data_IF_615643777983
#
_entry.id   IF_615643777983
#
_cell.length_a   1.000
_cell.length_b   1.000
_cell.length_c   1.000
_cell.angle_alpha   90.00
_cell.angle_beta   90.00
_cell.angle_gamma   90.00
#
_symmetry.space_group_name_H-M   'P 1'
#
loop_
_entity.id
_entity.type
_entity.pdbx_description
1 polymer ?
#
# COMPACT_ATOMS: atom_id res chain seq x y z
N UNK A 1 -13.99 13.67 -40.82
CA UNK A 1 -14.90 13.19 -39.75
C UNK A 1 -14.07 13.90 -38.82
N UNK A 2 -14.54 14.70 -37.89
CA UNK A 2 -14.40 15.41 -36.51
C UNK A 2 -13.70 14.69 -35.70
N UNK A 3 -12.72 14.69 -34.66
CA UNK A 3 -12.55 13.68 -33.73
C UNK A 3 -13.66 13.79 -32.94
N UNK A 4 -14.39 14.72 -32.51
CA UNK A 4 -15.73 14.56 -31.47
C UNK A 4 -16.43 13.81 -32.12
N UNK A 5 -16.91 13.41 -33.23
CA UNK A 5 -17.88 12.70 -33.95
C UNK A 5 -17.40 11.18 -33.84
N UNK A 6 -16.19 10.82 -33.91
CA UNK A 6 -15.78 9.93 -33.35
C UNK A 6 -15.65 9.01 -31.62
N UNK A 7 -15.36 10.34 -31.25
CA UNK A 7 -15.56 10.00 -29.84
C UNK A 7 -17.38 9.69 -29.06
N UNK A 8 -18.04 9.73 -29.82
CA UNK A 8 -19.26 9.54 -29.30
C UNK A 8 -20.17 9.20 -30.87
N UNK A 9 -19.82 8.71 -31.61
CA UNK A 9 -20.96 7.91 -32.76
C UNK A 9 -20.37 6.44 -32.93
N UNK A 10 -19.28 6.07 -32.51
CA UNK A 10 -18.62 5.06 -32.55
C UNK A 10 -19.16 3.77 -31.56
N UNK A 11 -19.62 2.53 -32.00
CA UNK A 11 -20.02 1.77 -31.42
C UNK A 11 -19.55 1.19 -30.07
N UNK A 12 -18.13 0.99 -30.26
CA UNK A 12 -17.39 0.52 -29.41
C UNK A 12 -17.35 1.93 -28.18
N UNK A 13 -16.89 2.65 -28.40
CA UNK A 13 -17.14 3.76 -27.67
C UNK A 13 -18.05 4.43 -26.70
N UNK A 14 -19.08 4.58 -27.25
CA UNK A 14 -20.98 4.28 -26.43
C UNK A 14 -21.27 2.92 -25.89
N UNK A 15 -20.82 2.01 -26.02
CA UNK A 15 -20.59 1.39 -24.60
C UNK A 15 -19.76 1.57 -23.80
N UNK A 16 -18.61 1.95 -23.68
CA UNK A 16 -17.96 2.82 -22.99
C UNK A 16 -18.69 3.51 -22.03
N UNK A 17 -19.32 4.63 -22.70
CA UNK A 17 -20.03 5.88 -22.20
C UNK A 17 -21.14 5.43 -21.08
N UNK A 18 -22.17 4.23 -21.89
CA UNK A 18 -22.97 3.55 -21.33
C UNK A 18 -22.47 2.86 -19.74
N UNK A 19 -21.57 2.83 -20.17
CA UNK A 19 -20.80 1.54 -18.65
C UNK A 19 -20.27 2.97 -17.86
N UNK A 20 -20.22 3.77 -18.27
CA UNK A 20 -19.78 5.18 -17.16
C UNK A 20 -20.93 5.64 -17.00
N UNK A 21 -21.80 6.04 -17.52
CA UNK A 21 -23.38 6.07 -17.35
C UNK A 21 -23.69 5.31 -16.06
N UNK A 22 -23.82 4.26 -16.01
CA UNK A 22 -24.37 3.21 -15.81
C UNK A 22 -23.55 3.36 -13.67
N UNK A 23 -22.19 3.27 -14.37
CA UNK A 23 -21.50 3.26 -13.28
C UNK A 23 -21.67 4.58 -11.98
N UNK A 24 -21.90 6.08 -12.88
CA UNK A 24 -22.15 7.24 -12.02
C UNK A 24 -23.48 7.16 -11.73
N UNK A 25 -24.87 6.68 -12.18
CA UNK A 25 -26.03 6.29 -11.50
C UNK A 25 -25.96 6.27 -10.55
N UNK A 26 -25.21 4.58 -10.26
CA UNK A 26 -25.19 3.86 -8.97
C UNK A 26 -24.80 4.51 -8.24
N UNK A 27 -23.40 5.30 -8.38
CA UNK A 27 -22.78 6.04 -7.41
C UNK A 27 -23.55 7.19 -6.57
N UNK A 28 -24.23 7.75 -7.88
CA UNK A 28 -24.60 9.41 -7.18
C UNK A 28 -26.13 9.20 -7.36
N UNK A 29 -27.01 8.11 -7.39
CA UNK A 29 -28.19 7.59 -7.21
C UNK A 29 -28.86 8.80 -7.83
N UNK A 30 -28.30 8.72 -9.04
CA UNK A 30 -29.49 9.66 -9.99
C UNK A 30 -29.35 9.59 -11.23
N UNK A 31 -30.52 10.32 -12.24
CA UNK A 31 -29.84 9.82 -13.84
C UNK A 31 -29.48 11.21 -14.51
N UNK A 32 -28.85 10.92 -14.67
CA UNK A 32 -27.67 11.85 -15.77
C UNK A 32 -28.36 11.72 -17.44
N UNK A 33 -28.60 13.04 -18.37
CA UNK A 33 -28.85 13.28 -19.35
C UNK A 33 -27.85 12.25 -20.25
N UNK A 34 -28.37 11.68 -21.39
CA UNK A 34 -27.64 10.84 -22.18
C UNK A 34 -27.07 11.72 -23.12
N UNK A 35 -26.72 12.89 -22.93
CA UNK A 35 -25.78 13.72 -24.35
C UNK A 35 -24.32 14.01 -24.31
N UNK A 36 -24.06 14.09 -25.32
CA UNK A 36 -22.31 14.23 -25.89
C UNK A 36 -21.47 15.11 -24.69
N UNK A 37 -22.25 16.47 -24.73
CA UNK A 37 -21.70 18.10 -24.06
C UNK A 37 -21.76 17.67 -22.51
N UNK A 38 -22.16 16.40 -22.00
CA UNK A 38 -22.11 16.05 -20.89
C UNK A 38 -20.65 15.09 -20.45
N UNK A 39 -20.74 14.19 -21.56
CA UNK A 39 -19.79 13.20 -20.95
C UNK A 39 -18.56 13.66 -21.46
N UNK A 40 -18.58 14.24 -22.85
CA UNK A 40 -17.47 14.96 -23.54
C UNK A 40 -16.73 16.08 -23.13
N UNK A 41 -17.20 16.68 -22.93
CA UNK A 41 -17.15 18.23 -21.87
C UNK A 41 -17.34 18.89 -20.56
N UNK A 42 -18.06 17.62 -19.89
CA UNK A 42 -18.61 17.58 -18.56
C UNK A 42 -19.66 19.03 -18.30
N UNK A 43 -19.88 19.01 -19.42
CA UNK A 43 -21.02 20.32 -19.25
C UNK A 43 -22.64 20.16 -18.50
N UNK A 44 -22.40 19.91 -17.37
CA UNK A 44 -23.77 19.46 -16.67
C UNK A 44 -24.76 21.22 -16.17
N UNK A 45 -25.47 21.08 -17.98
CA UNK A 45 -26.53 21.62 -17.57
C UNK A 45 -28.26 21.57 -16.41
N UNK A 46 -28.19 19.99 -15.69
CA UNK A 46 -29.55 20.06 -14.90
C UNK A 46 -28.97 20.35 -14.07
N UNK A 47 -29.76 20.64 -12.47
CA UNK A 47 -29.81 21.49 -12.03
C UNK A 47 -29.15 20.38 -10.87
N UNK A 48 -28.10 20.51 -10.35
CA UNK A 48 -27.46 19.43 -9.06
C UNK A 48 -27.13 20.16 -7.95
N UNK A 49 -26.90 20.12 -6.76
CA UNK A 49 -26.15 20.68 -5.41
C UNK A 49 -25.17 20.52 -5.68
N UNK A 50 -24.45 21.74 -5.50
CA UNK A 50 -22.78 22.08 -5.68
C UNK A 50 -22.11 20.51 -5.53
N UNK A 51 -22.14 19.93 -4.48
CA UNK A 51 -21.02 19.04 -4.19
C UNK A 51 -21.30 17.92 -5.32
N UNK A 52 -22.71 17.71 -5.36
CA UNK A 52 -22.91 16.67 -6.44
C UNK A 52 -22.50 16.68 -7.64
N UNK A 53 -22.93 18.13 -8.40
CA UNK A 53 -22.07 18.44 -9.49
C UNK A 53 -20.23 18.69 -9.80
N UNK A 54 -19.67 18.97 -8.53
CA UNK A 54 -18.42 18.57 -8.47
C UNK A 54 -18.35 17.13 -8.54
N UNK A 55 -18.80 16.62 -7.82
CA UNK A 55 -18.55 14.94 -7.86
C UNK A 55 -18.73 13.94 -9.39
N UNK A 56 -19.85 14.70 -9.53
CA UNK A 56 -20.17 14.08 -11.18
C UNK A 56 -18.80 14.36 -12.09
N UNK A 57 -18.16 15.93 -12.25
CA UNK A 57 -17.00 16.36 -12.98
C UNK A 57 -16.20 15.59 -12.70
N UNK A 58 -15.82 15.01 -11.67
CA UNK A 58 -14.78 14.50 -11.05
C UNK A 58 -14.72 13.02 -11.60
N UNK A 59 -15.81 12.55 -11.62
CA UNK A 59 -16.26 10.80 -12.48
C UNK A 59 -16.06 10.93 -13.79
N UNK A 60 -16.66 11.94 -14.16
CA UNK A 60 -16.57 12.12 -15.86
C UNK A 60 -15.04 12.38 -16.03
N UNK A 61 -13.91 13.64 -15.62
CA UNK A 61 -13.01 13.54 -15.86
C UNK A 61 -12.41 12.35 -15.35
N UNK A 62 -12.29 11.63 -14.99
CA UNK A 62 -11.48 10.39 -14.58
C UNK A 62 -11.58 9.57 -16.02
N UNK A 63 -13.22 9.26 -16.46
CA UNK A 63 -13.65 8.81 -17.77
C UNK A 63 -12.68 8.73 -18.73
N UNK A 64 -12.82 10.39 -18.58
CA UNK A 64 -11.98 11.07 -20.26
C UNK A 64 -10.65 10.99 -19.92
N UNK A 65 -9.98 10.82 -18.74
CA UNK A 65 -8.42 10.80 -18.64
C UNK A 65 -8.35 9.27 -19.29
N UNK A 66 -8.87 8.71 -18.63
CA UNK A 66 -8.55 6.84 -18.86
C UNK A 66 -8.97 6.64 -20.42
N UNK A 67 -9.84 7.02 -21.03
CA UNK A 67 -10.04 7.14 -22.39
C UNK A 67 -9.05 7.96 -23.22
N UNK A 68 -9.21 8.91 -23.07
CA UNK A 68 -7.74 9.92 -23.73
C UNK A 68 -6.43 8.84 -23.50
N UNK A 69 -6.04 8.45 -22.27
CA UNK A 69 -4.56 6.96 -22.45
C UNK A 69 -4.58 6.23 -23.11
N UNK A 70 -5.87 5.64 -23.36
CA UNK A 70 -5.85 4.27 -24.14
C UNK A 70 -6.48 4.73 -25.62
N UNK A 71 -6.97 5.76 -25.93
CA UNK A 71 -7.33 5.39 -27.34
C UNK A 71 -6.62 5.13 -28.31
N UNK A 72 -5.46 4.67 -28.13
CA UNK A 72 -4.68 3.79 -29.48
C UNK A 72 -4.39 2.50 -29.20
N UNK A 73 -5.00 1.67 -27.86
CA UNK A 73 -5.00 1.06 -27.71
C UNK A 73 -6.53 0.23 -28.34
N UNK A 74 -5.43 -1.31 -28.81
CA UNK A 74 -7.17 -2.27 -29.44
C UNK A 74 -8.56 -2.72 -28.79
N UNK A 75 -8.19 -2.35 -27.48
CA UNK A 75 -9.15 -2.72 -26.41
C UNK A 75 -9.97 -1.52 -25.83
N UNK A 76 -10.62 -1.69 -25.61
CA UNK A 76 -11.96 -0.22 -25.01
C UNK A 76 -11.36 -0.23 -23.27
N UNK A 77 -11.18 0.41 -22.41
CA UNK A 77 -10.91 0.45 -20.99
C UNK A 77 -12.55 0.12 -20.30
N UNK A 78 -11.94 -0.91 -19.55
CA UNK A 78 -13.21 -1.12 -18.40
C UNK A 78 -13.53 -0.05 -17.79
N UNK A 79 -14.92 -0.35 -17.37
CA UNK A 79 -15.34 0.61 -15.96
C UNK A 79 -14.69 0.57 -15.00
N UNK A 80 -14.33 -0.67 -14.63
CA UNK A 80 -13.11 -0.70 -13.41
C UNK A 80 -11.56 -0.28 -13.74
N UNK A 81 -11.22 0.22 -14.65
CA UNK A 81 -10.24 1.04 -14.86
C UNK A 81 -10.47 2.56 -14.89
N UNK A 82 -11.53 2.60 -15.02
CA UNK A 82 -12.07 4.32 -14.50
C UNK A 82 -11.97 4.12 -12.98
N UNK A 83 -12.31 3.06 -12.13
CA UNK A 83 -12.69 3.09 -11.18
C UNK A 83 -11.25 3.65 -10.27
N UNK A 84 -10.27 2.53 -11.05
CA UNK A 84 -9.34 2.52 -10.08
C UNK A 84 -8.86 3.70 -9.84
N UNK A 85 -8.46 4.52 -11.64
CA UNK A 85 -8.20 5.84 -11.44
C UNK A 85 -8.62 7.14 -10.35
N UNK A 86 -10.02 6.45 -10.48
CA UNK A 86 -11.18 7.66 -9.57
C UNK A 86 -9.85 7.47 -8.20
N UNK A 87 -10.15 6.41 -7.51
CA UNK A 87 -9.45 6.13 -6.50
C UNK A 87 -8.51 6.99 -6.19
N UNK A 88 -7.59 6.20 -7.42
CA UNK A 88 -5.81 7.53 -7.14
C UNK A 88 -6.07 8.80 -7.14
N UNK A 89 -6.87 9.51 -7.97
CA UNK A 89 -7.29 10.96 -8.21
C UNK A 89 -7.55 11.64 -6.45
N UNK A 90 -8.78 10.69 -6.15
CA UNK A 90 -9.36 10.45 -4.68
C UNK A 90 -8.29 10.96 -3.37
N UNK A 91 -7.28 9.87 -3.60
CA UNK A 91 -5.99 9.55 -2.62
C UNK A 91 -5.47 11.02 -2.74
N UNK A 92 -5.14 11.12 -4.17
CA UNK A 92 -3.84 12.24 -4.23
C UNK A 92 -4.61 13.46 -3.53
N UNK A 93 -5.84 14.01 -3.93
CA UNK A 93 -6.40 14.86 -3.38
C UNK A 93 -6.90 15.30 -1.97
N UNK A 94 -6.77 14.19 -1.32
CA UNK A 94 -6.99 14.10 0.39
C UNK A 94 -5.70 14.18 0.95
N UNK A 95 -4.51 13.69 0.06
CA UNK A 95 -3.29 13.85 0.64
C UNK A 95 -2.52 15.52 0.42
N UNK A 96 -3.22 16.06 -0.69
CA UNK A 96 -3.25 17.26 -0.94
C UNK A 96 -3.30 18.58 0.41
N UNK A 97 -5.08 17.71 0.55
CA UNK A 97 -5.45 18.90 1.45
C UNK A 97 -5.02 18.49 2.76
N UNK A 98 -4.16 17.80 3.45
CA UNK A 98 -4.04 17.37 4.18
C UNK A 98 -2.27 17.96 4.71
N UNK A 99 -1.81 18.05 3.35
CA UNK A 99 -0.33 18.56 3.47
C UNK A 99 -1.09 20.21 3.54
N UNK A 100 -1.99 20.53 3.23
CA UNK A 100 -2.47 22.43 2.94
C UNK A 100 -2.92 22.46 4.70
N UNK A 101 -2.98 21.50 5.45
CA UNK A 101 -3.62 22.03 6.81
C UNK A 101 -4.88 22.01 7.15
N UNK A 102 -5.68 21.75 5.69
CA UNK A 102 -7.47 22.37 5.78
C UNK A 102 -8.28 21.31 6.78
N UNK A 103 -9.25 21.48 7.09
CA UNK A 103 -10.08 20.90 7.67
C UNK A 103 -10.73 20.01 6.81
N UNK A 104 -10.43 17.95 7.01
CA UNK A 104 -10.49 17.32 6.57
C UNK A 104 -12.36 16.86 6.08
N UNK A 105 -12.78 17.83 7.28
CA UNK A 105 -14.42 17.53 7.17
C UNK A 105 -15.12 18.31 6.28
N UNK A 106 -14.42 19.01 5.29
CA UNK A 106 -15.73 19.51 4.03
C UNK A 106 -15.46 18.57 3.10
N UNK A 107 -13.91 18.07 2.83
CA UNK A 107 -13.35 17.43 2.06
C UNK A 107 -14.32 15.95 1.98
N UNK A 108 -14.75 15.27 3.54
CA UNK A 108 -15.02 14.00 3.46
C UNK A 108 -16.70 14.68 2.93
N UNK A 109 -17.43 15.41 2.98
CA UNK A 109 -18.52 15.94 2.72
C UNK A 109 -19.24 15.52 1.67
N UNK A 110 -17.69 16.50 0.71
CA UNK A 110 -17.96 16.29 -0.64
C UNK A 110 -18.07 15.15 -1.26
N UNK A 111 -17.22 14.04 -1.20
CA UNK A 111 -16.56 12.82 -1.36
C UNK A 111 -17.64 11.53 -0.57
N UNK A 112 -18.39 12.08 0.02
CA UNK A 112 -19.10 11.22 1.04
C UNK A 112 -20.18 9.87 0.21
N UNK A 113 -20.79 10.42 -0.90
CA UNK A 113 -21.18 9.01 -2.11
C UNK A 113 -20.18 8.61 -2.57
N UNK A 114 -19.49 9.14 -3.32
CA UNK A 114 -18.06 8.09 -3.37
C UNK A 114 -17.81 6.86 -2.43
N UNK A 115 -17.63 7.66 -1.02
CA UNK A 115 -16.89 6.62 0.40
C UNK A 115 -18.01 5.77 0.10
N UNK A 116 -19.78 5.80 0.72
CA UNK A 116 -20.14 4.72 1.07
C UNK A 116 -20.83 3.64 -0.16
N UNK A 117 -20.76 4.41 -1.90
CA UNK A 117 -20.82 3.99 -2.74
C UNK A 117 -19.74 2.57 -2.43
N UNK A 118 -18.50 3.12 -2.24
CA UNK A 118 -16.90 1.83 -1.98
C UNK A 118 -16.75 1.28 -0.91
N UNK A 119 -17.65 1.28 0.10
CA UNK A 119 -17.66 0.88 1.12
C UNK A 119 -18.93 -0.53 1.21
N UNK A 120 -19.86 -0.14 0.13
CA UNK A 120 -20.87 -0.82 -0.03
C UNK A 120 -20.50 -1.78 -1.32
N UNK A 121 -19.79 -1.48 -1.89
CA UNK A 121 -19.02 -2.44 -3.44
C UNK A 121 -17.64 -3.01 -2.51
N UNK A 122 -17.35 -2.81 -1.60
CA UNK A 122 -15.97 -3.31 -1.07
C UNK A 122 -16.34 -4.39 -0.23
N UNK A 123 -18.28 -4.39 0.67
CA UNK A 123 -18.92 -5.39 1.23
C UNK A 123 -18.92 -6.44 0.09
N UNK A 124 -19.38 -6.44 -1.25
CA UNK A 124 -19.23 -7.30 -2.05
C UNK A 124 -17.86 -7.89 -2.68
N UNK A 125 -17.20 -7.26 -2.81
CA UNK A 125 -15.56 -7.76 -3.63
C UNK A 125 -14.89 -7.48 -2.47
N UNK A 126 -14.17 -7.50 -0.91
CA UNK A 126 -13.90 -7.27 -0.03
C UNK A 126 -13.62 -8.30 0.53
N UNK A 127 -14.21 -9.96 -0.10
CA UNK A 127 -13.70 -11.21 0.52
C UNK A 127 -12.36 -11.68 -0.14
N UNK A 128 -11.53 -11.00 0.60
CA UNK A 128 -10.26 -12.08 0.57
C UNK A 128 -10.75 -13.61 -0.34
N UNK A 129 -11.58 -14.53 0.21
CA UNK A 129 -12.11 -16.07 -0.30
C UNK A 129 -12.46 -15.67 -1.47
N UNK A 130 -12.97 -14.65 -2.04
CA UNK A 130 -13.41 -14.57 -3.57
C UNK A 130 -12.47 -14.32 -4.48
N UNK A 131 -11.55 -14.04 -4.12
CA UNK A 131 -10.20 -13.78 -4.67
C UNK A 131 -9.39 -14.87 -4.86
N UNK A 132 -9.64 -15.49 -3.72
CA UNK A 132 -8.99 -16.87 -3.73
C UNK A 132 -9.66 -18.24 -4.26
N UNK A 133 -10.84 -18.23 -4.54
CA UNK A 133 -12.17 -19.21 -5.02
C UNK A 133 -11.16 -18.86 -6.66
N UNK A 134 -11.39 -17.35 -7.30
CA UNK A 134 -10.74 -17.57 -8.53
C UNK A 134 -9.91 -17.69 -8.81
N UNK A 135 -8.99 -17.65 -8.06
CA UNK A 135 -7.54 -18.11 -8.12
C UNK A 135 -7.30 -19.14 -8.35
N UNK A 136 -8.17 -20.21 -7.46
CA UNK A 136 -7.75 -21.59 -6.84
C UNK A 136 -6.91 -21.47 -5.63
N UNK A 137 -7.14 -20.65 -5.05
CA UNK A 137 -6.25 -20.35 -3.92
C UNK A 137 -6.95 -19.95 -2.32
N UNK A 138 -6.16 -20.67 -1.25
CA UNK A 138 -7.37 -20.37 -0.23
C UNK A 138 -6.58 -19.88 0.99
N UNK A 139 -6.83 -18.77 1.91
CA UNK A 139 -6.37 -18.00 2.73
C UNK A 139 -6.29 -19.56 4.11
N UNK A 140 -4.53 -19.43 4.38
CA UNK A 140 -4.51 -20.27 5.69
C UNK A 140 -4.73 -19.49 7.04
N UNK A 141 -5.91 -19.51 7.54
CA UNK A 141 -6.23 -18.97 8.91
C UNK A 141 -5.71 -18.84 9.58
N UNK A 142 -4.99 -19.90 10.36
CA UNK A 142 -3.94 -20.65 11.01
C UNK A 142 -2.45 -19.81 11.04
N UNK A 143 -2.27 -19.41 9.73
CA UNK A 143 -0.77 -18.34 9.39
C UNK A 143 -1.49 -16.99 9.45
N UNK A 144 -2.72 -16.84 8.83
CA UNK A 144 -3.02 -15.55 8.59
C UNK A 144 -3.48 -14.62 9.74
N UNK A 145 -2.50 -13.51 10.10
CA UNK A 145 -2.87 -12.70 11.84
C UNK A 145 -3.35 -11.30 11.59
N UNK A 146 -4.18 -10.61 12.35
CA UNK A 146 -4.53 -9.25 11.99
C UNK A 146 -3.51 -8.60 13.20
N UNK A 147 -3.37 -7.89 12.45
CA UNK A 147 -2.15 -6.01 13.88
C UNK A 147 -3.37 -5.45 13.69
N UNK A 148 -4.05 -4.62 14.91
CA UNK A 148 -4.82 -3.67 14.77
C UNK A 148 -4.22 -2.23 14.99
N UNK A 149 -4.38 -1.32 14.94
CA UNK A 149 -3.54 0.30 15.82
C UNK A 149 -5.17 0.99 15.65
N UNK A 150 -5.03 1.77 16.93
CA UNK A 150 -5.85 2.17 17.36
C UNK A 150 -7.49 1.92 17.28
N UNK A 151 -7.69 0.72 17.71
CA UNK A 151 -9.01 0.13 17.94
C UNK A 151 -9.13 -0.33 18.99
N UNK A 152 -10.94 -0.44 19.45
CA UNK A 152 -11.17 -0.01 21.15
C UNK A 152 -11.11 -1.65 20.88
N UNK A 153 -10.87 -1.95 22.74
CA UNK A 153 -11.46 -3.90 22.48
C UNK A 153 -12.75 -4.27 22.23
N UNK A 154 -13.96 -3.33 22.00
CA UNK A 154 -15.28 -4.03 21.57
C UNK A 154 -15.26 -4.35 20.45
N UNK A 155 -14.15 -3.38 19.39
CA UNK A 155 -14.55 -3.55 18.49
C UNK A 155 -13.41 -4.02 17.42
N UNK A 156 -12.42 -4.73 18.44
CA UNK A 156 -11.21 -5.83 18.34
C UNK A 156 -12.24 -7.19 18.07
N UNK A 157 -12.94 -7.41 19.21
CA UNK A 157 -13.97 -8.82 19.24
C UNK A 157 -14.84 -8.79 18.06
N UNK A 158 -15.23 -8.08 17.51
CA UNK A 158 -16.06 -7.56 16.79
C UNK A 158 -15.66 -8.57 15.28
N UNK A 159 -14.41 -8.01 14.94
CA UNK A 159 -13.26 -7.72 14.03
C UNK A 159 -13.07 -8.87 13.56
N UNK A 160 -12.52 -9.82 15.22
CA UNK A 160 -11.71 -11.49 15.52
C UNK A 160 -12.93 -12.28 14.66
N UNK A 161 -14.69 -11.80 14.93
CA UNK A 161 -15.48 -12.68 15.00
C UNK A 161 -16.14 -12.78 13.13
N UNK A 162 -16.01 -11.30 12.89
CA UNK A 162 -16.30 -11.27 11.26
C UNK A 162 -15.57 -11.54 10.74
N UNK A 163 -14.25 -11.42 10.59
CA UNK A 163 -12.71 -11.69 9.58
C UNK A 163 -12.76 -13.40 10.20
N UNK A 164 -12.84 -13.95 10.49
CA UNK A 164 -12.43 -15.31 11.49
C UNK A 164 -11.36 -15.53 11.87
N UNK A 165 -10.27 -14.77 11.50
CA UNK A 165 -8.96 -14.75 11.84
C UNK A 165 -8.24 -13.79 13.70
N UNK A 166 -7.16 -14.72 14.16
CA UNK A 166 -6.75 -14.21 14.97
C UNK A 166 -6.33 -12.98 15.21
N UNK A 167 -6.67 -12.00 15.90
CA UNK A 167 -6.01 -10.95 16.32
C UNK A 167 -4.02 -10.98 17.15
N UNK A 168 -3.47 -10.61 16.67
CA UNK A 168 -2.23 -10.69 17.62
C UNK A 168 -1.64 -9.12 17.67
N UNK A 169 -0.96 -9.33 18.59
CA UNK A 169 0.26 -7.57 18.84
C UNK A 169 1.48 -7.80 18.27
N UNK A 170 1.93 -8.76 17.33
CA UNK A 170 3.02 -9.17 17.10
C UNK A 170 3.13 -10.01 15.84
N UNK A 171 3.70 -9.22 14.86
CA UNK A 171 3.48 -10.21 13.68
C UNK A 171 4.87 -10.41 12.83
N UNK A 172 5.11 -11.19 12.13
CA UNK A 172 6.21 -11.55 11.45
C UNK A 172 6.36 -10.96 9.76
N UNK A 173 7.09 -10.14 9.61
CA UNK A 173 6.52 -9.87 8.00
C UNK A 173 8.21 -10.04 7.46
N UNK A 174 8.54 -11.31 6.24
CA UNK A 174 9.74 -11.12 5.77
C UNK A 174 10.82 -10.97 6.71
N UNK A 175 11.05 -11.94 7.98
CA UNK A 175 11.94 -11.91 8.97
C UNK A 175 11.87 -10.97 9.93
N UNK A 176 11.23 -9.66 10.10
CA UNK A 176 10.82 -8.49 10.78
C UNK A 176 9.65 -8.62 11.73
N UNK A 177 10.03 -8.06 12.49
CA UNK A 177 8.74 -7.81 13.95
C UNK A 177 8.15 -6.64 13.63
N UNK A 178 6.78 -6.64 13.45
CA UNK A 178 6.44 -5.89 13.60
C UNK A 178 5.08 -6.14 14.69
N UNK A 179 4.70 -4.60 15.56
CA UNK A 179 3.40 -4.40 16.01
C UNK A 179 2.98 -3.09 15.84
N UNK A 180 2.13 -3.03 16.01
CA UNK A 180 1.03 -1.62 16.32
C UNK A 180 1.70 -0.28 16.90
N UNK A 181 2.87 -0.85 17.62
CA UNK A 181 3.31 0.24 18.62
C UNK A 181 4.83 0.21 18.43
N UNK A 182 5.21 1.72 17.67
CA UNK A 182 6.43 1.50 16.87
C UNK A 182 7.59 2.04 17.69
N UNK A 183 7.76 2.11 18.83
CA UNK A 183 8.62 2.14 20.12
C UNK A 183 9.01 0.86 20.09
N UNK A 184 8.75 -0.43 20.12
CA UNK A 184 9.33 -1.50 20.41
C UNK A 184 9.53 -2.49 18.78
N UNK A 185 9.78 -1.57 17.54
CA UNK A 185 10.83 -2.03 16.76
C UNK A 185 12.20 -1.93 16.87
N UNK A 186 12.48 -0.96 17.30
CA UNK A 186 14.00 -1.67 17.83
C UNK A 186 14.23 -2.34 18.49
N UNK A 187 13.81 -2.27 19.85
CA UNK A 187 14.01 -3.64 20.26
C UNK A 187 14.01 -5.01 19.53
N UNK A 188 12.83 -5.57 19.26
CA UNK A 188 12.46 -6.60 18.38
C UNK A 188 13.28 -7.09 17.43
N UNK A 189 13.76 -5.94 16.78
CA UNK A 189 14.58 -6.51 15.43
C UNK A 189 16.19 -5.75 15.74
N UNK A 190 16.38 -4.60 16.08
CA UNK A 190 17.73 -4.32 16.17
C UNK A 190 18.58 -4.97 17.47
N UNK A 191 18.30 -5.16 18.27
CA UNK A 191 18.93 -5.57 19.55
C UNK A 191 19.00 -7.34 19.47
N UNK A 192 17.97 -7.74 18.90
CA UNK A 192 18.09 -9.06 18.40
C UNK A 192 19.45 -9.15 17.84
N UNK A 193 19.20 -8.71 16.40
CA UNK A 193 20.15 -8.68 15.33
C UNK A 193 21.69 -8.34 16.53
N UNK A 194 22.00 -7.23 16.97
CA UNK A 194 23.02 -7.11 17.62
C UNK A 194 23.31 -8.42 18.77
N UNK A 195 22.66 -9.14 19.06
CA UNK A 195 23.22 -10.46 20.17
C UNK A 195 23.51 -11.68 19.31
N UNK A 196 22.45 -11.33 17.95
CA UNK A 196 23.07 -12.70 17.12
C UNK A 196 24.72 -12.45 16.57
N UNK A 197 24.37 -11.25 15.89
CA UNK A 197 26.11 -10.95 15.22
C UNK A 197 27.21 -10.89 16.75
N UNK A 198 26.80 -10.54 17.39
CA UNK A 198 27.90 -10.79 18.97
C UNK A 198 28.13 -12.65 18.88
N UNK A 199 27.06 -13.22 19.01
CA UNK A 199 27.30 -14.80 19.01
C UNK A 199 28.26 -15.37 17.85
N UNK A 200 27.88 -14.92 16.52
CA UNK A 200 28.45 -15.37 15.27
C UNK A 200 29.77 -15.27 15.76
N UNK A 201 29.89 -13.76 15.90
CA UNK A 201 31.69 -13.37 16.13
C UNK A 201 32.12 -14.32 16.88
N UNK A 202 31.65 -14.38 17.94
CA UNK A 202 32.09 -15.38 19.11
C UNK A 202 32.57 -16.98 18.79
N UNK A 203 31.59 -17.13 17.98
CA UNK A 203 31.55 -18.24 17.14
C UNK A 203 32.98 -18.76 16.28
N UNK A 204 33.52 -17.15 15.52
CA UNK A 204 33.95 -17.47 14.57
C UNK A 204 35.41 -17.10 14.85
N UNK A 205 35.54 -16.32 16.16
CA UNK A 205 36.38 -15.63 16.77
C UNK A 205 37.82 -17.18 16.68
N UNK A 206 37.18 -18.52 17.28
CA UNK A 206 37.47 -19.53 17.98
C UNK A 206 38.47 -20.91 16.00
N UNK A 207 37.91 -20.20 14.85
CA UNK A 207 38.16 -20.84 14.34
C UNK A 207 39.64 -19.73 13.41
N UNK A 208 40.14 -21.00 12.85
CA UNK A 208 41.52 -20.57 12.58
C UNK A 208 41.10 -19.38 11.13
N UNK A 209 40.53 -18.48 11.08
CA UNK A 209 40.36 -17.64 9.91
C UNK A 209 41.72 -16.56 9.42
N UNK A 210 42.52 -16.03 8.49
CA UNK A 210 43.28 -15.34 7.97
C UNK A 210 42.64 -13.80 8.49
N UNK A 211 43.34 -12.83 8.15
CA UNK A 211 42.66 -11.47 8.39
C UNK A 211 41.95 -10.96 7.25
N UNK A 212 42.40 -11.45 6.38
CA UNK A 212 41.48 -11.45 5.10
C UNK A 212 40.43 -11.99 4.93
N UNK A 213 40.10 -13.53 5.39
CA UNK A 213 39.01 -14.12 5.57
C UNK A 213 38.01 -13.63 6.86
N UNK A 214 38.47 -13.20 7.86
CA UNK A 214 37.61 -12.53 8.66
C UNK A 214 37.02 -11.04 8.12
N UNK A 215 37.69 -10.03 7.29
CA UNK A 215 37.36 -9.20 6.47
C UNK A 215 36.27 -9.14 5.49
N UNK A 216 36.21 -10.03 5.04
CA UNK A 216 35.47 -11.09 3.74
C UNK A 216 33.92 -11.53 4.98
N UNK A 217 34.15 -12.44 5.96
CA UNK A 217 33.09 -12.94 6.72
C UNK A 217 32.45 -11.53 7.39
N UNK A 218 32.90 -10.61 7.98
CA UNK A 218 31.92 -9.46 7.88
C UNK A 218 31.17 -8.81 7.19
N UNK A 219 31.90 -8.60 6.02
CA UNK A 219 31.55 -8.28 4.37
C UNK A 219 30.42 -8.89 4.25
N UNK A 220 30.35 -10.20 3.74
CA UNK A 220 29.37 -10.74 3.77
C UNK A 220 28.33 -11.35 4.56
N UNK A 221 28.35 -11.75 5.59
CA UNK A 221 27.52 -12.26 6.45
C UNK A 221 26.87 -11.49 7.41
N UNK A 222 27.62 -9.86 7.94
CA UNK A 222 27.37 -9.06 8.93
C UNK A 222 26.53 -7.57 8.09
N UNK A 223 27.09 -7.40 7.22
CA UNK A 223 27.28 -5.98 6.68
C UNK A 223 25.56 -6.37 5.58
N UNK A 224 25.16 -7.35 5.03
CA UNK A 224 24.06 -7.44 4.77
C UNK A 224 22.66 -7.29 5.63
N UNK A 225 22.95 -8.56 6.84
CA UNK A 225 21.91 -8.56 7.86
C UNK A 225 21.66 -6.99 7.81
N UNK A 226 22.86 -5.97 8.52
CA UNK A 226 22.37 -4.83 9.21
C UNK A 226 21.38 -3.81 7.77
N UNK A 227 22.06 -3.83 6.79
CA UNK A 227 21.72 -2.94 5.53
C UNK A 227 20.11 -3.56 5.26
N UNK A 228 20.06 -4.76 5.56
CA UNK A 228 18.51 -5.00 5.43
C UNK A 228 17.61 -4.24 6.43
N UNK A 229 17.97 -4.43 7.68
CA UNK A 229 17.02 -3.44 8.62
C UNK A 229 17.11 -2.10 8.31
N UNK A 230 18.58 -1.59 8.18
CA UNK A 230 18.52 -0.05 7.68
C UNK A 230 17.09 0.43 6.13
N UNK A 231 16.78 -0.69 5.34
CA UNK A 231 16.43 -0.62 4.06
C UNK A 231 14.86 -0.75 4.26
N UNK A 232 14.81 -1.91 5.30
CA UNK A 232 13.23 -2.36 5.31
C UNK A 232 12.90 -1.38 7.02
N UNK A 233 13.22 -0.97 7.78
CA UNK A 233 13.27 -0.27 8.83
C UNK A 233 13.46 1.07 8.95
N UNK A 234 12.59 2.35 8.36
CA UNK A 234 12.66 3.73 8.65
C UNK A 234 12.78 4.17 10.12
N UNK A 235 13.88 4.14 11.23
CA UNK A 235 14.64 4.61 12.43
C UNK A 235 15.60 5.07 11.87
N UNK A 236 15.52 6.66 12.73
CA UNK A 236 16.69 6.97 12.82
C UNK A 236 17.36 5.94 13.93
N UNK A 237 18.88 5.63 13.61
CA UNK A 237 19.80 4.65 14.38
C UNK A 237 20.54 5.80 14.78
N UNK A 238 20.83 5.98 16.41
CA UNK A 238 21.81 6.67 17.18
C UNK A 238 23.38 6.10 16.62
N UNK A 239 24.08 7.35 17.31
CA UNK A 239 25.94 6.94 16.98
C UNK A 239 26.15 5.61 17.84
N UNK A 240 25.90 5.75 19.15
CA UNK A 240 26.12 4.48 19.75
C UNK A 240 25.96 3.07 18.78
N UNK A 241 24.86 3.09 18.39
CA UNK A 241 24.63 1.89 17.72
C UNK A 241 26.21 1.62 16.43
N UNK A 242 26.45 2.66 16.27
CA UNK A 242 27.67 2.40 15.14
C UNK A 242 28.88 2.06 15.53
N UNK A 243 28.96 3.23 16.69
CA UNK A 243 30.29 2.49 17.67
C UNK A 243 30.47 1.48 18.31
N UNK A 244 29.22 0.88 18.68
CA UNK A 244 28.95 -0.74 19.48
C UNK A 244 29.40 -1.75 18.67
N UNK A 245 28.74 -1.43 17.49
CA UNK A 245 28.97 -2.98 16.05
C UNK A 245 30.53 -2.63 15.32
N UNK A 246 30.94 -1.08 15.45
CA UNK A 246 32.15 -0.86 15.26
C UNK A 246 33.74 -1.87 15.88
N UNK A 247 32.88 -1.47 17.20
CA UNK A 247 34.07 -2.33 18.54
C UNK A 247 34.04 -3.60 18.17
N UNK A 248 32.68 -3.95 18.03
CA UNK A 248 32.74 -5.59 17.72
C UNK A 248 33.23 -5.93 17.02
N UNK A 249 33.12 -5.52 15.95
CA UNK A 249 33.06 -6.22 14.06
C UNK A 249 35.22 -6.08 14.47
N UNK A 250 35.62 -4.77 14.65
CA UNK A 250 37.54 -4.48 15.21
C UNK A 250 38.09 -5.38 15.82
N UNK A 251 37.22 -5.72 17.23
CA UNK A 251 37.96 -6.81 17.89
C UNK A 251 37.88 -8.10 17.31
N UNK A 252 37.13 -8.70 16.15
CA UNK A 252 37.18 -9.72 15.77
C UNK A 252 38.33 -9.36 14.86
N UNK A 253 38.01 -8.68 13.81
CA UNK A 253 38.90 -8.29 12.88
C UNK A 253 40.61 -8.48 13.08
N UNK A 254 40.76 -8.55 14.25
CA UNK A 254 42.14 -7.95 15.28
C UNK A 254 42.67 -8.77 16.49
N UNK A 255 41.48 -9.91 16.24
CA UNK A 255 41.45 -11.26 17.47
C UNK A 255 43.58 -11.79 17.11
N UNK A 256 44.27 -11.32 17.86
CA UNK A 256 45.91 -12.56 17.73
C UNK A 256 45.29 -13.96 17.37
N UNK A 257 45.25 -14.33 16.29
CA UNK A 257 45.90 -16.17 16.05
C UNK A 257 47.52 -16.11 16.60
N UNK A 258 47.22 -16.78 17.70
CA UNK A 258 48.65 -17.08 17.50
C UNK A 258 48.82 -18.55 17.42
N UNK A 259 48.81 -18.63 15.84
CA UNK A 259 49.33 -20.07 15.16
C UNK A 259 50.35 -19.70 14.21
N UNK A 260 51.60 -19.80 14.38
CA UNK A 260 52.53 -20.30 14.01
C UNK A 260 53.15 -19.46 12.32
N UNK A 261 53.79 -18.78 11.85
CA UNK A 261 54.82 -18.30 11.07
C UNK A 261 56.26 -19.85 11.54
N UNK A 262 56.24 -20.54 11.11
CA UNK A 262 57.78 -21.32 11.12
C UNK A 262 59.06 -20.13 10.97
#
# INVERSE_FOLDING_TARGET
LEPTTMWWTCPKIKKYWTGIKNWIEDVMNCELEWKPELFLLGMIKKKFPPKDKYLIAHLLTAARIVLAQKWKEPTIPSTQTVINKMYECVEMERLTVKLNGKEDTDYYKIWEKWYNWMEHKNEGNGNINKFGELAGLKVNKGKTKLLVKNITNSKQKELEETMGLQIANKIKYLGIWIRAKTTMLWEDNYIKILEQIKKDLEIWSKMQISLLGRIATIKMNILPKVLYLFQTIPILTNKKFFTDLDRMTMKFIWLVSYLSTP
#
